data_IF_807446712704
#
_entry.id   IF_807446712704
#
_cell.length_a   1.000
_cell.length_b   1.000
_cell.length_c   1.000
_cell.angle_alpha   90.00
_cell.angle_beta   90.00
_cell.angle_gamma   90.00
#
_symmetry.space_group_name_H-M   'P 1'
#
loop_
_entity.id
_entity.type
_entity.pdbx_description
1 polymer ?
#
# COMPACT_ATOMS: atom_id res chain seq x y z
N UNK A 1 -19.95 2.30 -14.38
CA UNK A 1 -20.19 2.13 -12.88
C UNK A 1 -19.61 3.11 -12.28
N UNK A 2 -20.34 3.37 -11.30
CA UNK A 2 -19.66 4.05 -9.51
C UNK A 2 -18.65 3.27 -8.97
N UNK A 3 -17.64 4.32 -9.26
CA UNK A 3 -17.16 3.31 -8.06
C UNK A 3 -17.27 4.31 -6.51
N UNK A 4 -17.29 3.62 -5.71
CA UNK A 4 -17.92 4.01 -4.25
C UNK A 4 -16.96 3.28 -3.28
N UNK A 5 -16.31 2.12 -3.44
CA UNK A 5 -15.75 1.35 -2.89
C UNK A 5 -14.08 1.26 -2.91
N UNK A 6 -13.15 1.71 -2.52
CA UNK A 6 -11.98 1.54 -2.98
C UNK A 6 -10.89 0.88 -1.86
N UNK A 7 -10.54 -0.13 -1.91
CA UNK A 7 -9.44 -0.76 -1.73
C UNK A 7 -8.03 -0.14 -2.05
N UNK A 8 -6.87 -0.09 -0.27
CA UNK A 8 -6.37 1.02 -0.49
C UNK A 8 -4.79 -0.07 0.26
N UNK A 9 -4.03 -0.42 -0.67
CA UNK A 9 -2.45 -0.76 -0.10
C UNK A 9 -1.64 0.21 0.78
N UNK A 10 -0.97 -0.17 1.70
CA UNK A 10 -0.61 0.72 2.63
C UNK A 10 0.80 1.29 2.57
N UNK A 11 1.46 -0.10 2.50
CA UNK A 11 3.32 -0.15 2.27
C UNK A 11 3.78 0.12 0.84
N UNK A 12 4.67 0.97 0.70
CA UNK A 12 4.72 1.51 -0.79
C UNK A 12 3.95 2.63 -1.34
N UNK A 13 2.61 2.29 -1.08
CA UNK A 13 1.97 3.09 -1.71
C UNK A 13 1.11 4.67 -0.57
N UNK A 14 0.72 4.62 0.67
CA UNK A 14 0.75 5.62 1.31
C UNK A 14 1.43 5.77 1.92
N UNK A 15 2.47 5.02 2.34
CA UNK A 15 3.47 4.66 3.55
C UNK A 15 4.74 4.30 2.87
N UNK A 16 5.69 5.15 2.61
CA UNK A 16 7.16 4.89 2.01
C UNK A 16 7.70 3.79 3.33
N UNK A 17 7.51 2.40 3.27
CA UNK A 17 8.03 1.54 4.05
C UNK A 17 9.85 1.50 4.13
N UNK A 18 10.05 1.46 2.80
CA UNK A 18 11.45 1.02 2.01
C UNK A 18 12.71 1.81 2.78
N UNK A 19 12.59 3.05 2.49
CA UNK A 19 13.70 4.19 2.67
C UNK A 19 13.80 4.35 3.92
N UNK A 20 12.85 4.04 5.18
CA UNK A 20 13.20 4.03 6.78
C UNK A 20 13.84 2.74 6.87
N UNK A 21 13.15 1.48 6.74
CA UNK A 21 13.78 0.68 6.91
C UNK A 21 15.11 -0.14 5.95
N UNK A 22 15.60 0.58 5.32
CA UNK A 22 17.10 0.55 4.63
C UNK A 22 18.02 1.14 5.42
N UNK A 23 17.21 2.02 6.14
CA UNK A 23 18.33 2.87 7.35
C UNK A 23 18.84 1.75 8.26
N UNK A 24 17.46 1.53 8.88
CA UNK A 24 17.59 0.54 10.16
C UNK A 24 18.35 -0.29 9.54
N UNK A 25 18.13 -1.37 8.84
CA UNK A 25 19.13 -2.44 8.28
C UNK A 25 20.27 -2.10 7.94
N UNK A 26 20.45 -1.24 7.25
CA UNK A 26 22.06 -0.88 6.97
C UNK A 26 23.01 -0.33 7.78
N UNK A 27 22.28 0.04 9.22
CA UNK A 27 22.94 0.37 10.57
C UNK A 27 23.32 -1.06 11.04
N UNK A 28 21.98 -1.51 11.19
CA UNK A 28 22.23 -3.11 11.80
C UNK A 28 23.47 -3.91 11.35
N UNK A 29 23.18 -4.14 10.05
CA UNK A 29 24.10 -5.00 8.97
C UNK A 29 24.97 -4.52 8.77
N UNK A 30 25.68 -3.41 8.76
CA UNK A 30 26.95 -2.98 8.01
C UNK A 30 26.22 -2.92 6.88
N UNK A 31 25.45 -2.57 6.23
CA UNK A 31 25.13 -2.89 4.50
C UNK A 31 24.73 -1.14 3.97
N UNK A 32 24.81 -0.96 2.83
CA UNK A 32 24.46 0.19 2.07
C UNK A 32 23.41 0.12 0.94
N UNK A 33 22.36 -0.84 1.10
CA UNK A 33 21.20 -1.02 0.45
C UNK A 33 20.44 0.65 0.30
N UNK A 34 19.69 0.16 -1.21
CA UNK A 34 19.09 2.00 -1.68
C UNK A 34 17.43 1.11 -1.91
N UNK A 35 16.46 2.26 -1.87
CA UNK A 35 15.61 1.66 -2.67
C UNK A 35 15.27 0.99 -3.59
N UNK A 36 16.35 1.83 -4.58
CA UNK A 36 16.55 1.18 -6.32
C UNK A 36 17.37 -0.12 -6.58
N UNK A 37 17.76 -0.80 -5.45
CA UNK A 37 18.15 -2.49 -5.14
C UNK A 37 17.08 -3.46 -5.04
N UNK A 38 16.00 -2.68 -4.34
CA UNK A 38 14.62 -3.14 -4.08
C UNK A 38 13.97 -3.74 -5.13
N UNK A 39 14.42 -4.47 -5.81
CA UNK A 39 13.59 -5.10 -7.03
C UNK A 39 12.69 -6.33 -6.51
N UNK A 40 12.68 -7.09 -5.89
CA UNK A 40 11.50 -7.90 -5.65
C UNK A 40 11.14 -7.40 -3.94
N UNK A 41 9.70 -8.58 -3.89
CA UNK A 41 8.75 -8.57 -2.95
C UNK A 41 9.27 -9.22 -1.94
N UNK A 42 9.84 -10.10 -1.44
CA UNK A 42 10.65 -10.95 -0.78
C UNK A 42 12.19 -10.61 -0.90
N UNK A 43 12.36 -9.72 0.17
CA UNK A 43 13.94 -9.55 0.70
C UNK A 43 14.89 -10.33 0.86
N UNK A 44 14.75 -11.72 0.90
CA UNK A 44 15.61 -12.72 0.72
C UNK A 44 16.22 -12.95 -0.50
N UNK A 45 15.27 -12.86 -2.30
CA UNK A 45 16.01 -12.40 -2.96
C UNK A 45 16.70 -11.31 -3.56
N UNK A 46 16.69 -10.23 -2.42
CA UNK A 46 17.24 -8.71 -2.58
C UNK A 46 18.51 -8.94 -2.22
N UNK A 47 18.44 -9.63 -0.62
CA UNK A 47 19.69 -9.38 0.07
C UNK A 47 20.07 -10.81 0.51
N UNK A 48 19.67 -11.95 -0.56
CA UNK A 48 20.58 -12.90 -0.80
C UNK A 48 20.75 -13.65 0.61
N UNK A 49 19.63 -13.70 1.60
CA UNK A 49 19.74 -14.45 3.29
C UNK A 49 18.71 -15.30 3.11
N UNK A 50 18.33 -15.81 4.58
CA UNK A 50 17.26 -16.54 5.16
C UNK A 50 15.74 -15.85 4.92
N UNK A 51 14.52 -16.27 4.52
CA UNK A 51 13.46 -15.25 4.81
C UNK A 51 13.18 -15.12 6.37
N UNK A 52 13.66 -15.88 6.54
CA UNK A 52 13.06 -15.56 8.95
C UNK A 52 14.32 -14.80 9.11
N UNK A 53 15.06 -14.20 8.36
CA UNK A 53 15.84 -13.10 8.78
C UNK A 53 15.63 -11.89 8.19
N UNK A 54 14.65 -12.01 7.86
CA UNK A 54 14.28 -10.08 7.00
C UNK A 54 13.01 -9.80 8.26
N UNK A 55 12.11 -10.77 8.21
CA UNK A 55 11.45 -11.14 8.99
C UNK A 55 11.23 -10.38 10.45
N UNK A 56 12.13 -10.86 11.12
CA UNK A 56 12.69 -10.27 12.28
C UNK A 56 13.35 -8.67 12.63
N UNK A 57 13.98 -9.15 11.13
CA UNK A 57 14.21 -7.43 10.83
C UNK A 57 13.01 -6.51 10.86
N UNK A 58 12.48 -7.01 9.89
CA UNK A 58 11.13 -5.96 9.65
C UNK A 58 10.16 -5.99 11.03
N UNK A 59 9.80 -6.78 11.63
CA UNK A 59 9.38 -6.87 12.78
C UNK A 59 9.82 -5.59 13.56
N UNK A 60 11.48 -5.66 13.99
CA UNK A 60 12.12 -5.05 14.81
C UNK A 60 11.74 -3.55 14.35
N UNK A 61 12.04 -3.08 13.04
CA UNK A 61 12.32 -2.25 12.29
C UNK A 61 10.56 -1.05 12.83
N UNK A 62 9.56 -1.70 12.44
CA UNK A 62 8.26 -1.29 12.80
C UNK A 62 8.08 -1.27 14.41
N UNK A 63 8.32 -1.89 15.27
CA UNK A 63 8.38 -1.79 17.02
C UNK A 63 10.02 -0.50 17.44
N UNK A 64 10.67 0.03 16.62
CA UNK A 64 11.92 1.10 16.20
C UNK A 64 11.32 2.54 16.55
N UNK A 65 12.04 3.32 17.32
CA UNK A 65 12.09 4.62 17.19
C UNK A 65 12.26 4.87 15.72
N UNK A 66 12.80 4.18 15.21
CA UNK A 66 13.47 4.54 12.95
C UNK A 66 12.40 4.71 12.52
N UNK A 67 11.20 3.69 12.72
CA UNK A 67 9.92 3.89 12.14
C UNK A 67 9.02 4.96 11.90
N UNK A 68 9.06 5.74 13.36
CA UNK A 68 8.43 6.92 13.33
C UNK A 68 9.54 8.09 12.97
N UNK A 69 10.45 7.80 13.04
CA UNK A 69 11.71 9.46 12.64
C UNK A 69 11.25 9.13 10.86
N UNK A 70 11.64 7.69 10.73
CA UNK A 70 11.59 8.29 8.86
C UNK A 70 10.43 8.01 8.01
N UNK A 71 9.76 7.48 8.73
CA UNK A 71 8.26 7.09 7.85
C UNK A 71 7.31 7.94 8.00
N UNK A 72 7.12 8.40 6.84
CA UNK A 72 5.84 9.43 6.62
C UNK A 72 5.05 9.71 5.41
N UNK A 73 3.67 9.58 5.64
CA UNK A 73 3.29 9.40 4.38
C UNK A 73 3.25 10.09 2.91
N UNK A 74 3.35 9.65 2.23
CA UNK A 74 3.47 10.05 0.26
C UNK A 74 3.35 11.29 -0.12
N UNK A 75 3.83 12.00 -0.21
CA UNK A 75 3.43 13.17 -0.68
C UNK A 75 1.54 13.78 -1.43
N UNK A 76 0.81 13.92 -0.96
CA UNK A 76 -0.41 14.11 -0.66
C UNK A 76 -1.60 12.99 -1.10
N UNK A 77 -1.18 11.74 -0.37
CA UNK A 77 -1.77 10.59 0.02
C UNK A 77 -2.73 11.38 1.27
N UNK A 78 -2.41 11.96 2.28
CA UNK A 78 -3.23 12.38 3.39
C UNK A 78 -4.59 12.67 2.97
N UNK A 79 -4.26 14.22 1.70
CA UNK A 79 -5.18 15.08 1.41
C UNK A 79 -6.35 14.16 1.04
N UNK A 80 -5.84 13.50 -0.22
CA UNK A 80 -6.46 12.71 -1.61
C UNK A 80 -7.07 11.76 -0.83
N UNK A 81 -7.27 10.87 0.52
CA UNK A 81 -7.99 10.19 1.23
C UNK A 81 -8.85 10.75 1.75
N UNK A 82 -8.57 11.66 2.41
CA UNK A 82 -9.51 12.63 3.32
C UNK A 82 -10.17 13.40 2.29
N UNK A 83 -10.16 13.82 0.97
CA UNK A 83 -11.04 14.61 0.05
C UNK A 83 -12.03 13.08 -0.46
N UNK A 84 -11.60 12.00 -0.59
CA UNK A 84 -12.30 11.10 -1.59
C UNK A 84 -13.33 10.50 -0.46
N UNK A 85 -12.72 10.55 0.74
CA UNK A 85 -13.91 10.48 2.05
C UNK A 85 -14.27 10.93 2.15
N UNK A 86 -14.37 12.22 2.29
CA UNK A 86 -15.72 13.68 1.97
C UNK A 86 -16.79 13.15 0.90
N UNK A 87 -16.11 13.29 -0.27
CA UNK A 87 -17.00 12.98 -1.36
C UNK A 87 -17.75 11.86 -1.04
N UNK A 88 -17.72 10.99 -0.37
CA UNK A 88 -18.70 9.82 -0.43
C UNK A 88 -18.27 8.59 -0.42
N UNK A 89 -16.78 8.15 -1.16
CA UNK A 89 -16.18 7.27 -1.36
C UNK A 89 -15.77 6.62 0.20
N UNK A 90 -16.20 4.65 0.39
CA UNK A 90 -15.86 3.79 1.23
C UNK A 90 -14.31 3.32 1.12
N UNK A 91 -13.10 4.12 1.82
CA UNK A 91 -12.20 3.63 1.79
C UNK A 91 -12.05 2.38 2.56
N UNK A 92 -11.12 1.78 1.92
CA UNK A 92 -10.44 0.49 2.73
C UNK A 92 -9.25 0.21 2.58
N UNK A 93 -8.33 0.51 4.07
CA UNK A 93 -6.71 -0.05 4.27
C UNK A 93 -6.79 -1.41 4.08
N UNK A 94 -6.05 -2.07 3.17
CA UNK A 94 -5.79 -3.23 2.35
C UNK A 94 -4.40 -4.02 2.42
N UNK A 95 -3.46 -4.24 3.77
CA UNK A 95 -2.27 -4.34 3.49
C UNK A 95 -1.89 -6.14 3.93
N UNK A 96 -0.64 -6.43 3.21
CA UNK A 96 -0.19 -8.05 3.44
C UNK A 96 0.85 -8.00 4.75
N UNK A 97 0.65 -7.02 5.81
CA UNK A 97 1.10 -6.85 6.84
C UNK A 97 0.62 -7.85 7.59
N UNK A 98 1.56 -8.39 8.54
CA UNK A 98 1.13 -9.27 9.56
C UNK A 98 0.13 -8.63 10.97
N UNK A 99 -0.47 -9.51 10.98
CA UNK A 99 -1.46 -8.90 11.75
C UNK A 99 -0.91 -8.27 13.53
N UNK A 100 0.19 -8.77 13.58
CA UNK A 100 0.88 -8.28 15.00
C UNK A 100 1.03 -6.75 14.78
N UNK A 101 1.45 -6.46 13.38
CA UNK A 101 1.77 -4.80 12.98
C UNK A 101 0.56 -4.11 13.36
N UNK A 102 -0.73 -4.47 13.22
CA UNK A 102 -1.75 -3.87 12.80
C UNK A 102 -2.06 -2.54 14.20
N UNK A 103 -1.49 -3.01 15.13
CA UNK A 103 -1.52 -1.52 16.12
C UNK A 103 -0.79 -0.46 15.94
N UNK A 104 0.35 -0.93 15.62
CA UNK A 104 1.72 0.11 14.89
C UNK A 104 0.95 0.76 14.03
N UNK A 105 0.52 0.29 12.81
CA UNK A 105 0.18 0.31 11.50
C UNK A 105 -1.20 1.37 11.39
N UNK A 106 -2.24 1.12 12.83
CA UNK A 106 -3.00 2.19 12.78
C UNK A 106 -2.56 3.47 13.80
N UNK A 107 -2.07 3.22 14.43
CA UNK A 107 -1.21 4.12 15.68
C UNK A 107 -0.74 5.52 14.14
N UNK A 108 0.43 4.32 13.48
CA UNK A 108 0.59 5.68 12.06
C UNK A 108 -0.29 6.24 11.60
N UNK A 109 -1.10 5.65 11.17
CA UNK A 109 -2.30 5.73 10.09
C UNK A 109 -3.27 7.43 11.11
N UNK A 110 -3.43 7.03 12.29
CA UNK A 110 -3.75 7.83 13.15
C UNK A 110 -3.16 8.91 13.66
N UNK A 111 -1.58 8.86 13.60
CA UNK A 111 -0.96 10.04 13.96
C UNK A 111 -0.88 11.31 12.77
N UNK A 112 -1.33 10.81 11.38
CA UNK A 112 -0.98 11.45 10.68
C UNK A 112 -1.67 12.10 9.67
N UNK A 113 -2.69 11.12 10.13
CA UNK A 113 -4.33 11.30 9.38
C UNK A 113 -5.13 11.97 10.15
N UNK A 114 -4.73 12.32 11.70
CA UNK A 114 -5.23 12.51 12.79
C UNK A 114 -6.85 12.08 13.46
N UNK A 115 -6.96 10.91 12.39
CA UNK A 115 -8.33 10.22 13.06
C UNK A 115 -8.58 9.42 11.67
N UNK A 116 -8.73 7.99 11.67
CA UNK A 116 -9.14 6.80 11.18
C UNK A 116 -9.98 6.84 10.37
N UNK A 117 -11.47 7.74 11.02
CA UNK A 117 -12.68 7.73 10.34
C UNK A 117 -12.65 8.02 9.08
N UNK A 118 -11.50 8.02 8.08
CA UNK A 118 -11.17 8.14 6.44
C UNK A 118 -11.48 7.09 6.04
N UNK A 119 -11.08 5.83 6.93
CA UNK A 119 -11.33 4.51 6.56
C UNK A 119 -12.46 3.69 7.00
N UNK A 120 -13.05 3.04 5.89
CA UNK A 120 -14.43 2.59 7.03
C UNK A 120 -13.57 0.90 7.59
N UNK A 121 -12.63 0.35 6.85
CA UNK A 121 -12.50 -0.63 7.33
C UNK A 121 -10.63 -1.24 6.97
N UNK A 122 -10.06 -2.06 7.57
CA UNK A 122 -8.82 -2.31 7.39
C UNK A 122 -8.45 -3.75 7.12
N UNK A 123 -8.03 -4.63 6.33
CA UNK A 123 -7.45 -5.46 5.77
C UNK A 123 -6.13 -6.05 6.19
N UNK A 124 -5.62 -6.97 6.54
CA UNK A 124 -4.73 -7.53 7.23
C UNK A 124 -3.98 -9.07 6.63
N UNK A 125 -3.26 -8.80 5.55
CA UNK A 125 -3.39 -10.19 4.80
C UNK A 125 -2.08 -11.08 5.73
N UNK A 126 -1.39 -10.75 6.54
CA UNK A 126 -0.88 -11.54 7.49
C UNK A 126 0.19 -13.07 6.57
N UNK A 127 0.80 -11.83 5.28
CA UNK A 127 2.28 -12.43 5.02
C UNK A 127 3.51 -12.78 5.58
N UNK A 128 4.05 -13.98 5.12
CA UNK A 128 5.14 -14.27 6.32
C UNK A 128 4.74 -13.90 7.74
N UNK A 129 3.84 -14.83 8.67
CA UNK A 129 3.78 -14.54 9.86
C UNK A 129 4.33 -15.47 10.84
N UNK A 130 5.19 -14.27 11.78
CA UNK A 130 5.92 -15.06 13.08
C UNK A 130 5.27 -15.80 13.85
N UNK A 131 4.09 -16.07 13.84
CA UNK A 131 3.08 -16.87 14.43
C UNK A 131 1.83 -17.54 13.90
N UNK A 132 1.50 -18.45 13.98
CA UNK A 132 0.61 -19.31 13.21
C UNK A 132 -1.15 -18.80 13.74
N UNK A 133 -1.22 -18.02 14.77
CA UNK A 133 -2.36 -18.03 15.68
C UNK A 133 -3.40 -16.73 14.99
N UNK A 134 -3.05 -16.52 13.51
CA UNK A 134 -3.79 -15.82 12.44
C UNK A 134 -4.01 -16.29 11.18
N UNK A 135 -4.98 -16.83 10.37
CA UNK A 135 -4.90 -16.86 9.31
C UNK A 135 -4.64 -15.76 8.30
N UNK A 136 -3.83 -16.07 6.84
CA UNK A 136 -3.87 -15.23 5.55
C UNK A 136 -5.22 -15.07 5.28
N UNK A 137 -5.11 -13.88 4.75
CA UNK A 137 -6.57 -13.17 4.09
C UNK A 137 -6.07 -12.12 3.14
N UNK A 138 -6.42 -12.93 1.50
CA UNK A 138 -5.49 -12.62 0.18
C UNK A 138 -6.58 -11.00 0.52
N UNK A 139 -5.80 -10.15 -0.36
CA UNK A 139 -6.49 -9.05 -0.46
C UNK A 139 -7.43 -8.70 -1.24
N UNK A 140 -7.55 -9.94 -2.29
CA UNK A 140 -8.79 -9.93 -3.23
C UNK A 140 -10.35 -10.08 -2.13
N UNK A 141 -10.31 -11.30 -1.43
CA UNK A 141 -11.17 -11.62 -0.48
C UNK A 141 -11.54 -10.61 0.38
N UNK A 142 -10.91 -9.59 0.66
CA UNK A 142 -11.19 -8.90 1.71
C UNK A 142 -11.76 -8.03 0.41
N UNK A 143 -11.08 -7.17 -0.78
CA UNK A 143 -12.10 -6.55 -2.05
C UNK A 143 -13.22 -7.13 -2.08
N UNK A 144 -13.17 -8.17 -1.78
CA UNK A 144 -15.10 -9.10 -2.68
C UNK A 144 -16.20 -8.59 -1.29
N UNK A 145 -15.56 -8.92 0.10
CA UNK A 145 -16.65 -8.77 1.21
C UNK A 145 -16.85 -7.45 1.17
N UNK A 146 -16.11 -6.41 1.08
CA UNK A 146 -16.57 -5.34 0.87
C UNK A 146 -17.41 -4.64 -0.52
N UNK A 147 -17.23 -5.33 -1.67
CA UNK A 147 -17.59 -4.65 -2.95
C UNK A 147 -16.96 -4.02 -3.38
N UNK A 148 -15.46 -3.72 -3.30
CA UNK A 148 -14.63 -3.26 -3.87
C UNK A 148 -14.38 -3.49 -5.10
N UNK A 149 -14.39 -2.54 -6.24
CA UNK A 149 -14.28 -2.52 -7.62
C UNK A 149 -13.20 -1.99 -7.85
N UNK A 150 -11.96 -1.10 -6.84
CA UNK A 150 -11.13 -0.62 -7.37
C UNK A 150 -10.20 -0.66 -6.28
N UNK A 151 -8.95 -1.16 -6.68
CA UNK A 151 -7.92 -0.95 -5.40
C UNK A 151 -6.43 0.21 -6.22
N UNK A 152 -5.41 0.07 -4.96
CA UNK A 152 -4.59 0.90 -5.00
C UNK A 152 -3.90 0.37 -4.61
N UNK A 153 -2.59 -0.11 -5.51
CA UNK A 153 -1.32 -0.98 -4.97
C UNK A 153 0.10 -0.49 -5.84
N UNK A 154 1.17 -0.78 -5.14
CA UNK A 154 2.27 -0.82 -5.61
C UNK A 154 3.05 -1.98 -6.49
N UNK A 155 2.44 -2.71 -6.08
CA UNK A 155 2.45 -4.29 -6.49
C UNK A 155 2.28 -4.72 -7.67
N UNK A 156 3.08 -4.71 -9.06
CA UNK A 156 2.89 -5.31 -10.14
C UNK A 156 2.26 -6.86 -10.07
N UNK A 157 2.40 -7.54 -9.27
CA UNK A 157 2.04 -9.04 -9.03
C UNK A 157 0.78 -8.98 -8.40
N UNK A 158 0.14 -8.22 -7.95
CA UNK A 158 -1.18 -7.93 -6.96
C UNK A 158 -1.66 -7.03 -8.14
N UNK A 159 -1.30 -6.19 -8.73
CA UNK A 159 -2.19 -5.35 -9.47
C UNK A 159 -2.37 -6.53 -10.78
N UNK A 160 -1.95 -7.48 -11.38
CA UNK A 160 -1.76 -8.52 -12.52
C UNK A 160 -2.85 -9.23 -12.06
N UNK A 161 -2.72 -9.71 -11.09
CA UNK A 161 -3.39 -10.78 -10.28
C UNK A 161 -5.32 -9.93 -10.21
N UNK A 162 -5.41 -9.03 -9.84
CA UNK A 162 -6.77 -8.32 -9.40
C UNK A 162 -7.09 -8.17 -10.62
N UNK A 163 -6.43 -7.37 -11.47
CA UNK A 163 -6.83 -7.03 -12.64
C UNK A 163 -7.41 -8.29 -13.75
N UNK A 164 -6.91 -9.66 -13.23
CA UNK A 164 -6.82 -10.67 -14.05
C UNK A 164 -8.49 -11.23 -13.60
N UNK A 165 -8.93 -10.95 -12.31
CA UNK A 165 -10.18 -10.99 -11.50
C UNK A 165 -11.42 -10.23 -12.02
N UNK A 166 -10.88 -9.01 -12.98
CA UNK A 166 -11.89 -8.14 -13.57
C UNK A 166 -11.86 -6.69 -12.32
N UNK A 167 -11.27 -6.65 -11.25
CA UNK A 167 -11.01 -5.57 -10.67
C UNK A 167 -10.57 -4.21 -12.12
N UNK A 168 -10.75 -2.92 -11.45
CA UNK A 168 -9.83 -1.91 -11.92
C UNK A 168 -8.75 -1.58 -10.81
N UNK A 169 -7.27 -1.88 -11.45
CA UNK A 169 -6.05 -1.60 -9.98
C UNK A 169 -4.94 0.11 -10.84
N UNK A 170 -5.01 0.35 -9.62
CA UNK A 170 -4.71 1.53 -9.32
C UNK A 170 -3.23 1.59 -9.49
N UNK A 171 -2.06 1.22 -10.23
CA UNK A 171 -0.73 1.16 -10.01
C UNK A 171 0.03 2.29 -9.74
N UNK A 172 0.75 2.36 -8.37
CA UNK A 172 0.93 3.10 -8.08
C UNK A 172 2.45 3.52 -7.83
N UNK A 173 3.02 4.26 -8.57
CA UNK A 173 4.36 4.41 -9.17
C UNK A 173 4.94 5.84 -8.71
N UNK A 174 5.44 5.83 -7.27
CA UNK A 174 5.59 7.55 -7.06
C UNK A 174 6.54 7.54 -7.89
N UNK A 175 6.53 8.89 -8.25
CA UNK A 175 7.39 9.49 -9.47
C UNK A 175 8.16 8.90 -10.72
N UNK A 176 7.59 7.89 -10.63
CA UNK A 176 8.07 7.19 -12.03
C UNK A 176 9.55 6.09 -11.21
N UNK A 177 9.94 5.40 -9.88
CA UNK A 177 10.72 5.42 -9.38
C UNK A 177 10.90 4.48 -8.84
N UNK A 178 9.64 3.24 -8.76
CA UNK A 178 9.16 2.29 -7.89
C UNK A 178 10.01 0.76 -9.13
N UNK A 179 10.91 0.66 -8.36
CA UNK A 179 12.14 -0.30 -9.32
C UNK A 179 11.35 -1.75 -9.69
N UNK A 180 10.39 -2.10 -8.29
CA UNK A 180 9.88 -3.66 -8.71
C UNK A 180 8.57 -3.22 -9.67
N UNK A 181 7.94 -2.45 -10.03
CA UNK A 181 6.62 -1.92 -10.97
C UNK A 181 6.79 -1.54 -11.62
N UNK A 182 7.98 -1.65 -13.15
CA UNK A 182 8.36 -0.88 -13.97
C UNK A 182 7.93 -1.62 -15.31
N UNK A 183 7.27 -1.72 -15.80
CA UNK A 183 6.31 -2.76 -17.02
C UNK A 183 5.97 -1.97 -17.46
N UNK A 184 6.15 -1.78 -18.82
CA UNK A 184 5.34 -1.22 -19.94
C UNK A 184 3.89 -1.56 -20.51
N UNK A 185 3.98 -2.84 -20.93
CA UNK A 185 2.77 -3.70 -21.33
C UNK A 185 1.40 -4.29 -20.08
N UNK A 186 0.71 -3.24 -19.83
CA UNK A 186 -0.23 -3.56 -18.72
C UNK A 186 -1.64 -3.44 -19.38
N UNK A 187 -2.44 -3.94 -18.90
CA UNK A 187 -3.42 -4.43 -19.10
C UNK A 187 -4.67 -3.10 -18.86
N UNK A 188 -5.67 -3.25 -19.78
CA UNK A 188 -6.57 -1.98 -19.60
C UNK A 188 -6.96 -1.01 -18.63
N UNK A 189 -7.02 -2.40 -17.80
CA UNK A 189 -7.90 -2.19 -16.29
C UNK A 189 -6.84 -2.07 -15.23
N UNK A 190 -5.41 -1.81 -15.53
CA UNK A 190 -4.45 -1.44 -14.68
C UNK A 190 -4.16 0.17 -15.20
N UNK A 191 -3.99 0.85 -14.41
CA UNK A 191 -4.38 2.45 -14.90
C UNK A 191 -2.86 3.22 -13.71
N UNK A 192 -1.55 3.37 -14.31
CA UNK A 192 -0.11 3.84 -13.71
C UNK A 192 -0.64 5.30 -13.20
N UNK A 193 -0.33 5.18 -12.19
CA UNK A 193 -0.32 6.77 -11.24
C UNK A 193 0.45 7.18 -10.29
N UNK A 194 1.89 8.31 -11.04
CA UNK A 194 2.47 8.98 -10.57
C UNK A 194 2.44 9.36 -9.05
N UNK A 195 1.66 9.94 -8.81
CA UNK A 195 1.14 10.51 -7.77
C UNK A 195 -0.39 10.06 -7.10
N UNK A 196 -0.38 10.96 -5.64
CA UNK A 196 -1.57 10.86 -5.00
C UNK A 196 -2.78 11.91 -6.02
N UNK A 197 -1.93 12.59 -6.68
CA UNK A 197 -2.82 14.05 -7.19
C UNK A 197 -3.61 12.98 -9.00
N UNK A 198 -2.53 11.98 -9.54
CA UNK A 198 -3.13 11.02 -10.33
C UNK A 198 -4.03 10.04 -9.80
N UNK A 199 -3.68 9.41 -8.67
CA UNK A 199 -4.67 8.72 -8.62
C UNK A 199 -6.35 9.53 -8.23
N UNK A 200 -6.24 10.43 -7.51
CA UNK A 200 -7.05 11.27 -7.36
C UNK A 200 -7.78 11.55 -8.74
N UNK A 201 -7.65 11.92 -9.84
CA UNK A 201 -7.99 12.05 -11.03
C UNK A 201 -8.66 11.09 -11.51
N UNK A 202 -7.43 9.94 -11.62
CA UNK A 202 -7.85 8.33 -12.22
C UNK A 202 -9.10 7.81 -11.54
N UNK A 203 -9.71 8.13 -10.20
CA UNK A 203 -10.55 8.05 -9.51
C UNK A 203 -11.97 8.85 -9.91
N UNK A 204 -11.61 10.22 -10.46
CA UNK A 204 -12.72 10.86 -10.59
C UNK A 204 -12.86 10.79 -12.33
N UNK A 205 -12.09 10.31 -13.23
CA UNK A 205 -12.72 10.04 -14.63
C UNK A 205 -13.45 9.01 -14.65
N UNK A 206 -13.37 7.58 -13.79
CA UNK A 206 -14.55 6.63 -14.27
C UNK A 206 -15.80 7.42 -13.16
N UNK A 207 -15.87 8.13 -12.51
CA UNK A 207 -17.71 8.61 -12.05
C UNK A 207 -18.23 9.13 -13.14
N UNK A 208 -19.43 9.51 -13.53
CA UNK A 208 -20.14 10.46 -14.05
C UNK A 208 -19.54 11.65 -13.55
N UNK A 209 -19.26 12.68 -14.27
CA UNK A 209 -19.42 13.67 -13.84
C UNK A 209 -20.23 14.74 -13.43
N UNK A 210 -20.93 14.49 -12.02
CA UNK A 210 -21.48 15.86 -11.34
C UNK A 210 -21.74 17.16 -12.05
N UNK A 211 -21.98 17.10 -13.05
CA UNK A 211 -22.10 18.72 -13.42
C UNK A 211 -22.64 19.43 -12.80
N UNK A 212 -22.49 20.47 -12.18
CA UNK A 212 -23.41 21.23 -11.75
C UNK A 212 -24.52 21.52 -10.59
N UNK A 213 -24.09 22.24 -9.51
CA UNK A 213 -25.21 23.43 -9.12
C UNK A 213 -23.84 23.97 -8.80
N UNK A 214 -24.71 25.71 -9.23
CA UNK A 214 -24.05 26.97 -9.14
C UNK A 214 -23.69 27.50 -7.57
#
# INVERSE_FOLDING_TARGET
MIIKNVSIDLDETVMPFIPGYLIFRNGRHQTRWRSEHIIDYAFCNVFNNHPGDNTVDVVDYENSDWYWQCTKPFPGAVRTIQRLAREGYHLFGNTSRQWQASGVTLAFLKAHFKSLKYFTDFGFGNRYPLNTGESYVSKIEFCDRFGANLHIDDSLSEAFFMASLGMTVILFDYQGKTAWNQRDNLPPNIIRAKSWLEVYQTINRGSPSTSVIV
#
